data_IF_698654691391
#
_entry.id   IF_698654691391
#
_cell.length_a   1.000
_cell.length_b   1.000
_cell.length_c   1.000
_cell.angle_alpha   90.00
_cell.angle_beta   90.00
_cell.angle_gamma   90.00
#
_symmetry.space_group_name_H-M   'P 1'
#
loop_
_entity.id
_entity.type
_entity.pdbx_description
1 polymer ?
#
# COMPACT_ATOMS: atom_id res chain seq x y z
N UNK A 1 31.22 -24.39 -40.00
CA UNK A 1 30.62 -24.59 -38.58
C UNK A 1 30.86 -23.71 -37.58
N UNK A 2 31.84 -23.62 -37.19
CA UNK A 2 32.19 -22.69 -36.24
C UNK A 2 31.58 -20.99 -36.48
N UNK A 3 31.41 -20.42 -37.30
CA UNK A 3 30.33 -19.20 -37.43
C UNK A 3 28.98 -19.36 -36.96
N UNK A 4 28.23 -20.18 -36.98
CA UNK A 4 27.17 -20.65 -36.88
C UNK A 4 26.97 -20.89 -35.37
N UNK A 5 27.80 -22.16 -34.89
CA UNK A 5 27.79 -21.78 -33.21
C UNK A 5 27.85 -20.36 -32.59
N UNK A 6 28.87 -19.55 -32.98
CA UNK A 6 29.11 -18.03 -32.46
C UNK A 6 28.02 -17.59 -32.71
N UNK A 7 27.38 -17.24 -33.86
CA UNK A 7 25.75 -16.73 -33.95
C UNK A 7 24.53 -17.14 -32.92
N UNK A 8 24.61 -18.23 -32.83
CA UNK A 8 23.58 -19.23 -31.53
C UNK A 8 23.72 -17.64 -30.22
N UNK A 9 24.82 -17.74 -29.91
CA UNK A 9 25.73 -17.64 -28.40
C UNK A 9 24.86 -16.05 -27.96
N UNK A 10 25.43 -15.21 -29.09
CA UNK A 10 25.10 -13.95 -29.52
C UNK A 10 23.15 -13.62 -28.56
N UNK A 11 22.45 -14.31 -29.30
CA UNK A 11 21.37 -14.50 -29.06
C UNK A 11 20.65 -13.97 -27.65
N UNK A 12 21.21 -15.10 -27.19
CA UNK A 12 20.48 -15.70 -25.81
C UNK A 12 20.81 -14.51 -24.90
N UNK A 13 22.06 -13.77 -25.08
CA UNK A 13 22.03 -12.92 -24.11
C UNK A 13 21.34 -11.53 -23.56
N UNK A 14 20.47 -11.16 -24.91
CA UNK A 14 19.21 -10.39 -24.67
C UNK A 14 18.15 -10.33 -24.22
N UNK A 15 17.81 -11.82 -23.03
CA UNK A 15 16.65 -11.85 -22.43
C UNK A 15 17.17 -10.92 -21.04
N UNK A 16 17.68 -9.57 -21.03
CA UNK A 16 16.88 -8.77 -19.82
C UNK A 16 15.69 -9.00 -19.56
N UNK A 17 15.70 -9.83 -18.74
CA UNK A 17 14.14 -10.24 -17.69
C UNK A 17 13.46 -8.79 -17.29
N UNK A 18 12.78 -8.03 -18.29
CA UNK A 18 12.47 -6.94 -17.52
C UNK A 18 11.53 -7.24 -16.34
N UNK A 19 12.13 -7.55 -15.66
CA UNK A 19 11.42 -7.30 -14.06
C UNK A 19 10.27 -5.96 -14.15
N UNK A 20 8.97 -6.08 -14.10
CA UNK A 20 8.52 -5.17 -14.24
C UNK A 20 8.29 -4.55 -12.86
N UNK A 21 9.27 -3.75 -12.88
CA UNK A 21 9.36 -2.45 -11.63
C UNK A 21 7.84 -1.49 -11.59
N UNK A 22 7.01 -2.33 -11.50
CA UNK A 22 5.88 -1.66 -10.90
C UNK A 22 6.39 -1.27 -9.79
N UNK A 23 6.86 0.21 -9.70
CA UNK A 23 6.85 1.06 -8.37
C UNK A 23 5.21 0.96 -8.30
N UNK A 24 4.63 0.30 -7.77
CA UNK A 24 3.56 -0.03 -6.88
C UNK A 24 3.53 1.30 -5.73
N UNK A 25 2.68 2.07 -5.95
CA UNK A 25 2.42 3.11 -4.63
C UNK A 25 2.20 2.43 -3.60
N UNK A 26 2.78 1.99 -2.77
CA UNK A 26 2.64 0.69 -1.91
C UNK A 26 1.55 1.00 -1.05
N UNK A 27 0.25 0.74 -1.46
CA UNK A 27 -1.42 1.36 -1.24
C UNK A 27 -1.12 0.52 0.30
N UNK A 28 -1.54 1.16 1.34
CA UNK A 28 -1.63 0.61 2.17
C UNK A 28 -2.58 -0.22 3.06
N UNK A 29 -2.40 -1.27 3.66
CA UNK A 29 -3.60 -1.79 4.39
C UNK A 29 -4.69 -1.44 5.45
N UNK A 30 -5.54 -1.77 5.03
CA UNK A 30 -6.17 -1.56 6.43
C UNK A 30 -5.91 -1.44 7.65
N UNK A 31 -5.14 -3.04 8.11
CA UNK A 31 -4.24 -2.90 9.48
C UNK A 31 -3.60 -1.71 9.59
N UNK A 32 -2.53 -2.35 8.31
CA UNK A 32 -1.37 -1.08 8.50
C UNK A 32 -1.63 0.75 8.96
N UNK A 33 -3.17 1.22 8.61
CA UNK A 33 -3.43 2.16 8.38
C UNK A 33 -4.25 2.34 10.13
N UNK A 34 -4.49 0.87 10.47
CA UNK A 34 -5.05 1.10 11.98
C UNK A 34 -3.68 0.44 12.92
N UNK A 35 -2.59 0.38 12.52
CA UNK A 35 -1.65 0.66 13.36
C UNK A 35 -0.75 1.65 13.45
N UNK A 36 -0.88 2.82 12.39
CA UNK A 36 -0.89 4.24 12.32
C UNK A 36 -1.01 4.53 13.60
N UNK A 37 -2.45 5.13 13.34
CA UNK A 37 -3.47 5.07 14.47
C UNK A 37 -3.04 4.94 15.56
N UNK A 38 -2.91 3.67 16.18
CA UNK A 38 -2.84 3.37 17.46
C UNK A 38 -1.06 3.58 18.43
N UNK A 39 -0.62 4.57 17.60
CA UNK A 39 1.07 4.34 17.89
C UNK A 39 1.26 5.04 19.17
N UNK A 40 0.09 6.02 19.49
CA UNK A 40 0.13 6.32 20.11
C UNK A 40 -0.20 6.14 21.97
N UNK A 41 -0.87 4.94 21.62
CA UNK A 41 -1.10 4.28 22.86
C UNK A 41 -2.71 4.34 23.72
N UNK A 42 -2.67 5.56 24.15
CA UNK A 42 -3.51 5.91 24.53
C UNK A 42 -5.24 5.66 23.50
N UNK A 43 -5.35 4.99 22.22
CA UNK A 43 -6.43 5.07 21.53
C UNK A 43 -7.01 3.71 21.20
N UNK A 44 -8.62 3.26 21.50
CA UNK A 44 -8.81 2.13 21.42
C UNK A 44 -9.49 1.58 19.75
N UNK A 45 -9.72 1.06 18.92
CA UNK A 45 -10.12 1.05 18.04
C UNK A 45 -11.45 -0.12 17.98
N UNK A 46 -12.36 0.57 17.43
CA UNK A 46 -13.65 0.14 17.76
C UNK A 46 -14.65 -0.62 16.45
N UNK A 47 -13.97 -0.26 14.96
CA UNK A 47 -14.02 -0.80 14.18
C UNK A 47 -13.08 0.30 12.93
N UNK A 48 -12.80 -0.58 11.75
CA UNK A 48 -12.06 0.16 10.36
C UNK A 48 -13.00 -0.62 9.19
N UNK A 49 -13.00 0.32 8.02
CA UNK A 49 -13.50 0.26 6.98
C UNK A 49 -12.82 0.71 5.87
N UNK A 50 -12.79 0.22 4.48
CA UNK A 50 -12.15 0.71 3.51
C UNK A 50 -13.45 1.02 2.71
N UNK A 51 -13.79 2.45 2.20
CA UNK A 51 -14.48 2.73 1.08
C UNK A 51 -14.18 3.69 0.31
N UNK A 52 -15.29 3.66 -1.04
CA UNK A 52 -14.86 3.97 -2.41
C UNK A 52 -14.95 5.76 -2.09
N UNK A 53 -14.50 7.00 -2.09
CA UNK A 53 -15.06 8.03 -2.06
C UNK A 53 -14.56 9.13 -2.79
N UNK A 54 -15.43 9.39 -4.02
CA UNK A 54 -14.69 10.04 -5.10
C UNK A 54 -13.87 9.60 -5.81
N UNK A 55 -13.74 8.03 -5.88
CA UNK A 55 -13.16 7.03 -7.27
C UNK A 55 -11.79 7.04 -5.92
N UNK A 56 -11.18 7.08 -4.68
CA UNK A 56 -10.63 7.37 -4.16
C UNK A 56 -10.78 6.44 -2.86
N UNK A 57 -9.79 4.96 -2.86
CA UNK A 57 -10.04 4.53 -1.67
C UNK A 57 -9.62 5.03 -0.54
N UNK A 58 -10.02 4.83 0.98
CA UNK A 58 -10.59 5.64 2.00
C UNK A 58 -10.57 4.23 3.30
N UNK A 59 -9.57 4.04 3.68
CA UNK A 59 -9.39 4.24 5.20
C UNK A 59 -10.48 4.35 6.31
N UNK A 60 -10.91 4.41 6.76
CA UNK A 60 -12.10 5.13 7.69
C UNK A 60 -11.87 4.28 9.18
N UNK A 61 -10.81 4.73 9.96
CA UNK A 61 -10.90 4.24 11.11
C UNK A 61 -11.74 4.78 12.66
N UNK A 62 -12.48 4.17 13.57
CA UNK A 62 -13.39 4.49 14.15
C UNK A 62 -12.10 4.17 15.57
N UNK A 63 -12.16 4.98 16.47
CA UNK A 63 -11.55 5.10 17.60
C UNK A 63 -12.35 5.99 18.99
N UNK A 64 -11.96 5.11 19.72
CA UNK A 64 -12.12 5.78 21.33
C UNK A 64 -11.01 6.14 21.86
N UNK A 65 -11.13 7.66 22.06
CA UNK A 65 -10.18 8.62 22.41
C UNK A 65 -10.44 8.10 24.49
N UNK A 66 -9.21 8.48 24.86
CA UNK A 66 -9.38 8.21 26.55
C UNK A 66 -10.18 8.89 27.35
N UNK A 67 -10.96 10.15 26.89
CA UNK A 67 -11.98 11.25 27.06
C UNK A 67 -13.20 10.59 26.67
N UNK A 68 -13.18 9.03 26.24
CA UNK A 68 -14.75 8.44 25.95
C UNK A 68 -15.45 9.08 24.46
N UNK A 69 -14.61 10.02 23.98
CA UNK A 69 -15.58 10.62 22.44
C UNK A 69 -15.16 9.34 21.67
N UNK A 70 -15.95 9.23 20.38
CA UNK A 70 -15.49 8.67 19.13
C UNK A 70 -14.97 9.61 18.14
N UNK A 71 -14.02 9.48 17.48
CA UNK A 71 -13.36 9.25 15.93
C UNK A 71 -13.34 9.26 15.34
N UNK A 72 -13.56 9.93 14.01
CA UNK A 72 -13.16 9.16 12.76
C UNK A 72 -11.94 9.21 12.21
N UNK A 73 -10.65 8.33 12.02
CA UNK A 73 -9.25 9.13 10.77
C UNK A 73 -10.22 8.99 9.81
N UNK A 74 -9.78 9.07 8.90
CA UNK A 74 -9.91 8.79 7.30
C UNK A 74 -8.38 8.97 7.08
N UNK A 75 -8.11 7.98 6.31
CA UNK A 75 -6.23 7.46 5.61
C UNK A 75 -6.60 7.39 4.59
N UNK A 76 -5.93 7.89 3.04
CA UNK A 76 -5.70 7.50 1.60
C UNK A 76 -5.14 6.11 2.12
N UNK A 77 -5.73 5.07 0.70
CA UNK A 77 -5.43 3.97 0.89
C UNK A 77 -3.97 3.93 -0.37
N UNK A 78 -3.70 5.12 -1.00
CA UNK A 78 -3.27 4.91 -2.10
C UNK A 78 -1.27 5.69 -1.10
N UNK A 79 -1.84 6.80 -0.27
CA UNK A 79 -0.76 7.04 0.25
C UNK A 79 -0.77 7.35 1.47
N UNK A 80 -1.45 6.63 2.45
CA UNK A 80 -1.36 6.52 3.74
C UNK A 80 -1.67 7.69 4.53
N UNK A 81 -1.71 8.73 4.41
CA UNK A 81 -1.88 10.18 4.12
C UNK A 81 -3.21 10.45 5.63
N UNK A 82 -3.47 11.23 6.27
CA UNK A 82 -4.90 11.32 6.95
C UNK A 82 -5.50 12.31 5.98
N UNK A 83 -6.60 12.25 5.74
CA UNK A 83 -7.62 13.14 5.04
C UNK A 83 -8.79 14.10 6.07
N UNK A 84 -8.81 13.73 7.20
CA UNK A 84 -9.86 14.27 8.21
C UNK A 84 -9.30 14.21 9.33
#
# INVERSE_FOLDING_TARGET
MKILINLLILITLSSACHADENLGIARISLDEATRQILRDGNKRVLGATTEVINGREVHIIKVLTPDGRVQHYKIDAETGALIG
#
